data_IF_185491078804
#
_entry.id   IF_185491078804
#
_cell.length_a   1.000
_cell.length_b   1.000
_cell.length_c   1.000
_cell.angle_alpha   90.00
_cell.angle_beta   90.00
_cell.angle_gamma   90.00
#
_symmetry.space_group_name_H-M   'P 1'
#
loop_
_entity.id
_entity.type
_entity.pdbx_description
1 polymer ?
#
# COMPACT_ATOMS: atom_id res chain seq x y z
N UNK A 1 4.18 17.48 2.74
CA UNK A 1 5.07 17.78 2.09
C UNK A 1 5.78 19.14 2.69
N UNK A 2 4.64 20.26 2.83
CA UNK A 2 5.39 20.79 3.92
C UNK A 2 6.63 20.62 4.76
N UNK A 3 6.53 19.53 5.76
CA UNK A 3 7.31 19.55 6.42
C UNK A 3 8.80 18.80 5.79
N UNK A 4 8.64 17.61 4.38
CA UNK A 4 9.64 17.68 4.75
C UNK A 4 10.35 18.54 3.29
N UNK A 5 9.89 19.74 2.58
CA UNK A 5 10.28 21.07 2.22
C UNK A 5 10.66 21.88 3.04
N UNK A 6 10.65 22.06 4.04
CA UNK A 6 10.70 22.39 5.69
C UNK A 6 12.28 21.81 6.08
N UNK A 7 12.49 20.23 6.11
CA UNK A 7 13.33 19.96 6.55
C UNK A 7 14.69 19.92 5.55
N UNK A 8 14.30 20.01 4.45
CA UNK A 8 15.36 20.05 3.16
C UNK A 8 15.48 21.70 3.12
N UNK A 9 14.96 22.78 3.45
CA UNK A 9 15.41 23.97 2.81
C UNK A 9 15.01 24.22 1.43
N UNK A 10 13.69 23.87 1.30
CA UNK A 10 13.23 24.00 -0.34
C UNK A 10 12.27 24.08 -0.13
N UNK A 11 11.53 25.16 -1.52
CA UNK A 11 10.27 25.32 -1.94
C UNK A 11 9.71 24.20 -3.04
N UNK A 12 10.98 23.81 -3.12
CA UNK A 12 10.31 23.18 -4.81
C UNK A 12 10.20 21.41 -4.47
N UNK A 13 9.07 20.63 -5.16
CA UNK A 13 8.90 19.05 -4.57
C UNK A 13 9.71 18.39 -5.45
N UNK A 14 10.09 18.52 -6.68
CA UNK A 14 11.22 18.20 -7.64
C UNK A 14 12.75 17.85 -6.55
N UNK A 15 13.10 19.20 -5.66
CA UNK A 15 14.11 18.64 -4.73
C UNK A 15 14.06 17.91 -3.82
N UNK A 16 12.87 17.89 -3.63
CA UNK A 16 12.37 16.39 -2.46
C UNK A 16 12.17 15.27 -2.67
N UNK A 17 12.13 15.04 -3.74
CA UNK A 17 11.97 13.72 -4.78
C UNK A 17 13.54 13.36 -5.21
N UNK A 18 14.24 14.48 -5.84
CA UNK A 18 15.68 14.20 -5.70
C UNK A 18 16.27 13.76 -4.73
N UNK A 19 16.21 13.84 -3.13
CA UNK A 19 16.95 13.79 -1.94
C UNK A 19 16.19 12.25 -1.42
N UNK A 20 14.78 12.08 -1.92
CA UNK A 20 14.22 10.91 -1.78
C UNK A 20 14.83 9.89 -2.64
N UNK A 21 15.06 9.88 -3.32
CA UNK A 21 15.15 8.88 -4.23
C UNK A 21 17.25 8.48 -4.00
N UNK A 22 17.65 8.89 -3.31
CA UNK A 22 19.14 8.84 -2.61
C UNK A 22 19.21 7.83 -1.68
N UNK A 23 17.57 7.43 -0.97
CA UNK A 23 17.22 6.54 0.27
C UNK A 23 16.61 5.40 -0.01
N UNK A 24 16.57 4.41 0.32
CA UNK A 24 15.60 3.34 0.45
C UNK A 24 14.29 3.72 1.10
N UNK A 25 13.15 4.18 0.90
CA UNK A 25 11.93 4.82 1.30
C UNK A 25 10.60 4.18 1.22
N UNK A 26 10.08 3.94 2.02
CA UNK A 26 8.49 3.62 2.16
C UNK A 26 7.75 4.82 2.21
N UNK A 27 6.20 4.68 1.27
CA UNK A 27 5.25 5.95 1.17
C UNK A 27 3.94 4.84 1.76
N UNK A 28 3.21 5.53 2.29
CA UNK A 28 2.07 5.48 2.93
C UNK A 28 1.00 5.06 1.95
N UNK A 29 0.54 4.01 2.10
CA UNK A 29 -1.05 2.61 1.27
C UNK A 29 -2.49 3.27 1.03
N UNK A 30 -2.19 3.86 2.86
CA UNK A 30 -3.91 4.76 3.56
C UNK A 30 -4.30 6.12 2.97
N UNK A 31 -2.92 6.93 3.29
CA UNK A 31 -3.06 8.30 3.45
C UNK A 31 -2.61 9.08 1.74
N UNK A 32 -3.13 8.24 0.79
CA UNK A 32 -2.76 8.57 -0.56
C UNK A 32 -0.88 8.90 -0.78
N UNK A 33 0.21 7.93 -0.23
CA UNK A 33 1.28 8.49 -0.25
C UNK A 33 1.86 9.51 0.37
N UNK A 34 1.19 10.07 1.57
CA UNK A 34 1.49 11.51 1.77
C UNK A 34 2.45 11.39 3.07
N UNK A 35 2.92 9.70 3.60
CA UNK A 35 3.48 9.33 4.73
C UNK A 35 4.63 8.91 4.26
N UNK A 36 6.01 8.98 5.29
CA UNK A 36 6.86 8.59 4.41
C UNK A 36 7.91 8.15 5.41
N UNK A 37 8.51 6.30 5.74
CA UNK A 37 9.97 5.94 6.07
C UNK A 37 11.19 5.45 5.53
N UNK A 38 11.97 5.82 5.88
CA UNK A 38 13.72 4.74 5.58
C UNK A 38 12.80 3.23 5.87
N UNK A 39 13.78 2.79 5.08
CA UNK A 39 13.66 1.02 4.85
C UNK A 39 14.08 0.63 6.19
N UNK A 40 15.19 1.37 6.88
CA UNK A 40 15.78 0.89 7.83
C UNK A 40 15.02 0.87 9.18
N UNK A 41 13.66 1.86 9.29
CA UNK A 41 12.95 1.83 10.17
C UNK A 41 11.67 1.35 10.21
N UNK A 42 11.44 0.86 9.17
CA UNK A 42 9.92 0.00 8.87
C UNK A 42 10.41 -1.35 9.32
N UNK A 43 8.85 -1.72 10.00
CA UNK A 43 9.48 -3.21 10.45
C UNK A 43 7.98 -3.90 9.94
N UNK A 44 8.15 -4.48 8.98
CA UNK A 44 7.12 -5.22 8.06
C UNK A 44 6.96 -6.58 8.84
N UNK A 45 5.83 -6.95 8.95
CA UNK A 45 5.62 -8.29 9.42
C UNK A 45 5.37 -9.46 8.00
N UNK A 46 5.38 -10.52 7.97
CA UNK A 46 5.00 -11.91 7.33
C UNK A 46 4.19 -11.54 6.07
N UNK A 47 3.07 -10.66 6.24
CA UNK A 47 2.36 -9.99 5.28
C UNK A 47 3.12 -8.98 4.11
N UNK A 48 4.15 -8.12 4.72
CA UNK A 48 4.46 -7.17 4.17
C UNK A 48 4.28 -6.13 4.91
N UNK A 49 3.39 -6.07 5.49
CA UNK A 49 2.86 -4.85 6.14
C UNK A 49 3.15 -4.52 7.61
N UNK A 50 3.37 -2.85 7.55
CA UNK A 50 3.79 -2.43 9.20
C UNK A 50 2.76 -0.58 9.23
N UNK A 51 2.51 -0.43 10.56
CA UNK A 51 1.54 0.82 10.67
C UNK A 51 2.33 1.10 11.70
N UNK A 52 2.55 2.64 11.51
CA UNK A 52 2.87 3.53 12.97
C UNK A 52 2.00 4.73 13.12
N UNK A 53 1.27 4.84 14.25
CA UNK A 53 0.54 5.80 14.56
C UNK A 53 -1.18 5.96 13.98
N UNK A 54 -1.47 4.31 13.10
CA UNK A 54 -2.67 4.28 12.12
C UNK A 54 -2.07 4.56 11.02
N UNK A 55 -1.03 5.40 10.35
CA UNK A 55 -0.41 5.16 9.13
C UNK A 55 -0.31 3.47 8.60
N UNK A 56 -0.63 3.01 7.25
CA UNK A 56 -0.15 2.37 6.82
C UNK A 56 0.53 2.02 5.70
N UNK A 57 2.12 1.41 5.92
CA UNK A 57 2.79 0.91 4.73
C UNK A 57 3.29 -0.23 4.34
N UNK A 58 3.44 -0.44 3.15
CA UNK A 58 3.32 -1.95 2.60
C UNK A 58 5.05 -2.01 1.79
N UNK A 59 5.61 -3.58 1.68
CA UNK A 59 6.63 -2.95 1.36
C UNK A 59 6.69 -3.19 -0.43
N UNK A 60 4.83 -3.77 -0.52
CA UNK A 60 4.84 -3.51 -2.16
C UNK A 60 4.41 -2.00 -2.65
N UNK A 61 4.71 -0.99 -1.85
CA UNK A 61 4.33 0.41 -1.84
C UNK A 61 3.27 1.29 -1.79
N UNK A 62 2.45 0.67 -3.16
CA UNK A 62 1.10 1.31 -3.18
C UNK A 62 -0.40 0.33 -2.70
N UNK A 63 -1.62 0.97 -2.51
CA UNK A 63 -2.56 -0.09 -2.09
C UNK A 63 -3.02 -1.16 -3.33
N UNK A 64 -2.68 -0.82 -4.45
CA UNK A 64 -3.05 -1.34 -5.43
C UNK A 64 -2.04 -3.14 -5.46
N UNK A 65 -1.07 -2.46 -5.30
CA UNK A 65 0.26 -3.29 -5.60
C UNK A 65 -0.13 -4.24 -4.28
N UNK A 66 -0.09 -3.86 -3.18
CA UNK A 66 -0.48 -4.27 -1.63
C UNK A 66 -1.35 -5.42 -1.96
N UNK A 67 -2.95 -5.12 -2.49
CA UNK A 67 -3.77 -5.86 -2.43
C UNK A 67 -3.45 -6.76 -3.58
N UNK A 68 -3.10 -6.83 -4.62
CA UNK A 68 -2.48 -8.08 -5.39
C UNK A 68 -1.72 -9.00 -4.80
N UNK A 69 -0.49 -8.35 -3.85
CA UNK A 69 0.16 -9.73 -3.46
C UNK A 69 -0.45 -10.04 -2.50
N UNK A 70 -1.18 -9.75 -1.42
CA UNK A 70 -2.04 -10.66 -0.66
C UNK A 70 -3.25 -11.19 -1.09
N UNK A 71 -4.13 -11.00 -2.22
CA UNK A 71 -4.37 -12.09 -2.56
C UNK A 71 -3.87 -13.05 -3.06
N UNK A 72 -2.57 -12.57 -4.34
CA UNK A 72 -1.86 -13.61 -5.14
C UNK A 72 -1.27 -14.80 -3.66
N UNK A 73 -0.93 -14.14 -2.78
CA UNK A 73 0.04 -15.17 -1.69
C UNK A 73 -1.41 -15.89 -0.74
N UNK A 74 -2.53 -15.94 -0.53
CA UNK A 74 -3.75 -16.65 0.04
C UNK A 74 -3.60 -17.67 -1.18
N UNK A 75 -3.89 -18.94 -0.70
CA UNK A 75 -4.09 -20.05 -1.51
C UNK A 75 -5.83 -20.23 -1.84
N UNK A 76 -6.62 -19.87 -1.00
CA UNK A 76 -8.01 -19.16 -1.41
C UNK A 76 -8.56 -17.91 -1.72
N UNK A 77 -7.37 -17.59 -1.91
CA UNK A 77 -8.00 -15.87 -2.29
C UNK A 77 -8.24 -15.23 -1.43
N UNK A 78 -9.12 -13.50 -1.25
CA UNK A 78 -9.60 -12.71 -0.49
C UNK A 78 -10.72 -12.60 -0.55
N UNK A 79 -11.98 -12.47 0.26
CA UNK A 79 -13.21 -11.08 -0.18
C UNK A 79 -12.72 -10.19 0.43
N UNK A 80 -13.57 -8.98 -0.57
CA UNK A 80 -13.05 -7.36 -0.15
C UNK A 80 -13.16 -6.80 1.17
N UNK A 81 -14.13 -7.93 2.06
CA UNK A 81 -13.78 -7.75 3.74
C UNK A 81 -12.95 -8.12 4.65
N UNK A 82 -12.45 -8.84 3.61
CA UNK A 82 -11.55 -9.45 4.68
C UNK A 82 -9.85 -8.71 4.12
N UNK A 83 -9.71 -8.89 3.20
CA UNK A 83 -8.98 -7.42 2.29
C UNK A 83 -8.70 -6.39 2.94
N UNK A 84 -9.41 -5.78 3.35
CA UNK A 84 -9.69 -4.16 4.54
C UNK A 84 -9.57 -4.67 5.97
N UNK A 85 -9.77 -6.08 6.20
CA UNK A 85 -9.76 -6.14 7.92
C UNK A 85 -8.25 -6.12 7.84
N UNK A 86 -7.37 -6.75 6.97
CA UNK A 86 -5.77 -6.93 6.80
C UNK A 86 -5.33 -5.79 6.76
N UNK A 87 -5.73 -5.17 5.05
CA UNK A 87 -5.02 -3.62 4.82
C UNK A 87 -5.47 -2.51 5.80
N UNK A 88 -6.27 -2.65 6.65
CA UNK A 88 -6.90 -1.44 7.41
C UNK A 88 -7.19 -0.55 6.87
N UNK A 89 -8.29 -0.16 5.43
CA UNK A 89 -8.41 0.49 4.42
C UNK A 89 -8.76 -0.11 3.76
N UNK A 90 -10.31 0.69 2.48
CA UNK A 90 -11.01 0.18 1.65
C UNK A 90 -10.33 -0.23 0.99
N UNK A 91 -10.11 -1.47 0.03
CA UNK A 91 -9.47 -1.49 -0.86
C UNK A 91 -10.48 -2.23 -2.06
N UNK A 92 -11.58 -1.80 -2.15
CA UNK A 92 -12.09 -2.85 -3.45
C UNK A 92 -12.29 -1.95 -4.35
N UNK A 93 -12.04 -0.90 -4.63
CA UNK A 93 -11.89 -0.28 -5.57
C UNK A 93 -10.52 -0.74 -6.27
N UNK A 94 -9.60 -1.01 -5.57
CA UNK A 94 -7.89 -1.39 -6.19
C UNK A 94 -8.41 -2.85 -6.88
N UNK A 95 -9.06 -3.74 -5.93
CA UNK A 95 -9.34 -5.00 -6.44
C UNK A 95 -10.18 -5.06 -7.93
N UNK A 96 -11.16 -4.27 -7.68
CA UNK A 96 -12.19 -4.07 -9.27
C UNK A 96 -11.04 -3.72 -10.13
N UNK A 97 -9.93 -2.81 -10.29
CA UNK A 97 -9.23 -2.46 -10.89
C UNK A 97 -7.97 -3.48 -11.31
N UNK A 98 -7.75 -4.43 -10.34
CA UNK A 98 -6.74 -5.41 -10.69
C UNK A 98 -7.85 -6.70 -11.70
N UNK A 99 -8.91 -6.42 -11.37
CA UNK A 99 -9.71 -7.71 -12.03
C UNK A 99 -9.95 -7.13 -13.40
N UNK A 100 -10.23 -5.67 -13.66
CA UNK A 100 -10.33 -4.94 -14.80
C UNK A 100 -9.00 -5.21 -15.84
N UNK A 101 -8.10 -5.14 -15.17
CA UNK A 101 -6.51 -5.03 -15.78
C UNK A 101 -6.26 -6.44 -15.80
N UNK A 102 -6.93 -7.47 -15.53
CA UNK A 102 -6.97 -8.94 -15.69
C UNK A 102 -5.57 -9.64 -14.76
N UNK A 103 -5.32 -8.50 -13.57
CA UNK A 103 -4.18 -9.53 -13.19
C UNK A 103 -4.45 -9.80 -11.51
N UNK A 104 -5.98 -10.05 -11.33
CA UNK A 104 -6.45 -11.25 -10.23
C UNK A 104 -7.93 -11.07 -11.20
N UNK A 105 -7.79 -12.70 -10.44
CA UNK A 105 -9.41 -12.95 -11.46
C UNK A 105 -10.46 -12.82 -9.31
N UNK A 106 -11.75 -12.77 -10.31
CA UNK A 106 -12.96 -12.78 -9.55
C UNK A 106 -14.04 -13.80 -9.64
N UNK A 107 -14.18 -14.28 -8.39
CA UNK A 107 -15.63 -15.90 -8.29
C UNK A 107 -16.06 -15.17 -7.39
N UNK A 108 -17.19 -15.62 -7.77
CA UNK A 108 -18.14 -15.96 -6.91
C UNK A 108 -18.77 -17.21 -5.98
N UNK A 109 -18.03 -17.13 -4.98
CA UNK A 109 -17.96 -18.43 -4.08
C UNK A 109 -18.86 -18.09 -2.87
N UNK A 110 -20.17 -18.93 -2.61
CA UNK A 110 -20.87 -19.00 -1.19
C UNK A 110 -20.93 -17.73 -1.03
N UNK A 111 -21.78 -16.91 -2.04
CA UNK A 111 -22.24 -15.74 -1.96
C UNK A 111 -21.52 -14.80 -1.48
N UNK A 112 -20.43 -14.81 -1.86
CA UNK A 112 -19.31 -13.89 -1.65
C UNK A 112 -18.15 -13.75 -2.98
N UNK A 113 -18.02 -12.65 -3.40
CA UNK A 113 -16.53 -12.57 -4.36
C UNK A 113 -15.84 -12.27 -3.69
N UNK A 114 -14.84 -13.51 -4.32
CA UNK A 114 -13.28 -13.91 -3.76
C UNK A 114 -12.77 -13.56 -5.10
N UNK A 115 -11.69 -12.55 -4.42
CA UNK A 115 -10.18 -12.28 -5.54
C UNK A 115 -9.09 -12.64 -5.82
#
# INVERSE_FOLDING_TARGET
MPELKQALGTAADATVFRKLATVDYHTSYSHRGRFYTLDEVARFDALGLWSFRSVFFSRFGTLVATAQALVEAAEAGYDAGECEAVLQVDCKQALLGLVRSGRVTREHVSGRYVY
#
